data_IF_074662170098
#
_entry.id   IF_074662170098
#
_cell.length_a   1.000
_cell.length_b   1.000
_cell.length_c   1.000
_cell.angle_alpha   90.00
_cell.angle_beta   90.00
_cell.angle_gamma   90.00
#
_symmetry.space_group_name_H-M   'P 1'
#
loop_
_entity.id
_entity.type
_entity.pdbx_description
1 polymer ?
#
# COMPACT_ATOMS: atom_id res chain seq x y z
N UNK A 1 6.97 -21.55 43.32
CA UNK A 1 7.38 -21.74 42.05
C UNK A 1 6.57 -20.70 41.05
N UNK A 2 7.02 -19.53 41.11
CA UNK A 2 6.49 -18.34 40.23
C UNK A 2 7.67 -18.21 38.75
N UNK A 3 6.82 -19.15 37.54
CA UNK A 3 7.09 -18.59 36.18
C UNK A 3 6.45 -17.31 35.66
N UNK A 4 7.58 -16.03 35.68
CA UNK A 4 7.12 -15.23 35.02
C UNK A 4 8.50 -15.38 34.01
N UNK A 5 8.00 -15.52 32.97
CA UNK A 5 8.42 -15.09 31.74
C UNK A 5 7.25 -14.41 30.41
N UNK A 6 7.01 -13.53 30.88
CA UNK A 6 5.88 -13.17 29.69
C UNK A 6 6.70 -13.04 28.39
N UNK A 7 7.70 -13.63 27.89
CA UNK A 7 8.33 -13.96 26.70
C UNK A 7 6.97 -13.33 25.64
N UNK A 8 6.91 -11.68 25.06
CA UNK A 8 6.40 -11.59 24.17
C UNK A 8 5.65 -12.64 22.65
N UNK A 9 5.01 -13.00 22.20
CA UNK A 9 4.98 -13.88 21.29
C UNK A 9 5.05 -13.06 20.20
N UNK A 10 6.26 -14.19 19.23
CA UNK A 10 6.77 -13.52 17.79
C UNK A 10 5.71 -13.19 16.85
N UNK A 11 5.11 -12.51 16.18
CA UNK A 11 4.55 -12.76 14.86
C UNK A 11 4.60 -13.55 13.78
N UNK A 12 4.16 -14.53 13.39
CA UNK A 12 4.31 -14.51 12.08
C UNK A 12 3.52 -14.27 11.15
N UNK A 13 4.56 -13.18 10.25
CA UNK A 13 4.20 -12.24 9.40
C UNK A 13 3.88 -12.67 7.79
N UNK A 14 3.00 -12.83 7.00
CA UNK A 14 2.60 -12.55 5.90
C UNK A 14 3.21 -11.16 5.28
N UNK A 15 4.24 -10.95 4.16
CA UNK A 15 4.82 -9.74 3.71
C UNK A 15 3.93 -9.96 1.79
N UNK A 16 3.30 -9.07 1.72
CA UNK A 16 2.92 -8.56 0.34
C UNK A 16 3.41 -7.36 0.24
N UNK A 17 2.76 -6.95 -1.89
CA UNK A 17 2.93 -5.34 -1.87
C UNK A 17 2.41 -5.65 -2.91
N UNK A 18 2.13 -4.23 -3.87
CA UNK A 18 1.03 -4.30 -5.58
C UNK A 18 2.75 -3.70 -6.42
N UNK A 19 4.22 -3.54 -5.72
CA UNK A 19 5.12 -2.97 -6.38
C UNK A 19 5.72 -4.87 -7.37
N UNK A 20 5.14 -5.59 -6.83
CA UNK A 20 5.92 -7.18 -7.18
C UNK A 20 7.59 -7.20 -6.56
N UNK A 21 8.08 -8.26 -6.90
CA UNK A 21 8.94 -8.50 -6.68
C UNK A 21 10.42 -8.08 -6.44
N UNK A 22 11.53 -7.82 -6.30
CA UNK A 22 12.90 -6.89 -5.37
C UNK A 22 12.89 -6.46 -6.81
N UNK A 23 13.43 -5.01 -6.82
CA UNK A 23 13.87 -4.21 -8.23
C UNK A 23 13.93 -2.95 -7.85
N UNK A 24 15.10 -2.39 -8.49
CA UNK A 24 15.67 -1.10 -8.27
C UNK A 24 14.92 -0.34 -8.71
N UNK A 25 14.00 -0.42 -9.23
CA UNK A 25 13.37 0.96 -9.98
C UNK A 25 11.73 0.87 -9.48
N UNK A 26 11.47 -0.40 -9.77
CA UNK A 26 9.92 -0.86 -9.60
C UNK A 26 9.65 -1.02 -8.12
N UNK A 27 10.36 -1.99 -7.29
CA UNK A 27 10.02 -2.30 -6.50
C UNK A 27 11.51 -2.70 -5.00
N UNK A 28 11.58 -1.11 -4.85
CA UNK A 28 13.20 -0.88 -4.31
C UNK A 28 13.27 -1.29 -2.76
N UNK A 29 12.15 -1.62 -2.19
CA UNK A 29 12.07 -1.16 -0.38
C UNK A 29 11.44 -2.58 0.08
N UNK A 30 10.96 -3.84 -0.63
CA UNK A 30 10.09 -4.92 -0.32
C UNK A 30 11.20 -5.68 0.58
N UNK A 31 12.38 -5.43 -0.25
CA UNK A 31 13.77 -6.98 0.51
C UNK A 31 14.22 -6.44 1.42
N UNK A 32 14.31 -4.80 1.69
CA UNK A 32 14.91 -4.20 2.67
C UNK A 32 14.07 -4.45 4.33
N UNK A 33 12.99 -4.22 4.03
CA UNK A 33 12.10 -4.09 4.77
C UNK A 33 11.93 -5.74 5.44
N UNK A 34 11.78 -6.79 4.79
CA UNK A 34 12.23 -8.08 4.78
C UNK A 34 12.80 -8.44 5.61
N UNK A 35 14.62 -7.67 5.24
CA UNK A 35 15.38 -7.78 6.29
C UNK A 35 15.56 -7.55 7.88
N UNK A 36 14.51 -6.26 7.46
CA UNK A 36 14.95 -5.88 9.34
C UNK A 36 13.72 -6.53 9.93
N UNK A 37 12.64 -6.81 9.53
CA UNK A 37 11.48 -7.49 9.98
C UNK A 37 11.98 -8.78 10.47
N UNK A 38 13.04 -9.61 9.74
CA UNK A 38 13.43 -11.14 10.19
C UNK A 38 14.68 -10.74 10.80
N UNK A 39 15.52 -10.19 10.47
CA UNK A 39 17.28 -10.25 11.26
C UNK A 39 17.10 -9.13 12.64
N UNK A 40 16.41 -7.89 12.31
CA UNK A 40 16.65 -6.94 13.38
C UNK A 40 15.33 -7.15 14.53
N UNK A 41 14.23 -7.38 14.03
CA UNK A 41 12.99 -8.06 14.98
C UNK A 41 12.68 -9.54 14.98
N UNK A 42 13.62 -10.17 14.86
CA UNK A 42 13.87 -11.60 14.69
C UNK A 42 12.14 -12.34 14.18
N UNK A 43 11.22 -12.08 13.44
CA UNK A 43 10.01 -12.47 12.77
C UNK A 43 10.31 -13.19 12.39
N UNK A 44 9.20 -13.77 12.17
CA UNK A 44 8.87 -15.09 11.06
C UNK A 44 8.02 -14.62 9.97
N UNK A 45 8.66 -14.25 8.53
CA UNK A 45 7.89 -13.44 7.90
C UNK A 45 7.71 -14.65 6.41
N UNK A 46 6.79 -14.55 6.30
CA UNK A 46 6.51 -15.23 4.83
C UNK A 46 6.51 -14.34 3.81
N UNK A 47 6.91 -14.81 2.46
CA UNK A 47 6.71 -13.58 1.42
C UNK A 47 5.21 -14.03 0.15
N UNK A 48 4.67 -13.52 0.15
CA UNK A 48 3.65 -13.64 -1.08
C UNK A 48 3.32 -12.71 -1.80
N UNK A 49 3.95 -12.36 -3.36
CA UNK A 49 3.57 -11.16 -3.88
C UNK A 49 3.13 -11.27 -5.41
N UNK A 50 3.07 -10.34 -5.92
CA UNK A 50 2.72 -10.46 -7.19
C UNK A 50 3.49 -10.54 -8.05
N UNK A 51 3.81 -11.43 -8.79
CA UNK A 51 4.70 -11.92 -10.18
C UNK A 51 5.72 -10.30 -10.69
N UNK A 52 4.51 -9.57 -10.97
CA UNK A 52 4.71 -8.04 -11.36
C UNK A 52 3.63 -7.16 -11.01
N UNK A 53 4.43 -5.60 -11.37
CA UNK A 53 3.75 -4.34 -10.67
C UNK A 53 2.21 -4.56 -11.01
N UNK A 54 1.41 -4.18 -9.72
CA UNK A 54 0.01 -4.03 -10.35
C UNK A 54 -0.26 -2.63 -9.23
N UNK A 55 0.43 -1.35 -9.72
CA UNK A 55 -0.59 -0.02 -9.48
C UNK A 55 -1.40 0.50 -9.83
N UNK A 56 -2.12 1.20 -8.67
CA UNK A 56 -3.62 1.62 -9.30
C UNK A 56 -4.66 0.53 -9.56
N UNK A 57 -4.74 -0.67 -9.04
CA UNK A 57 -5.47 -1.62 -8.73
C UNK A 57 -6.94 -1.51 -7.82
N UNK A 58 -6.34 -0.91 -6.55
CA UNK A 58 -7.01 -0.84 -5.47
C UNK A 58 -7.63 -1.94 -4.28
N UNK A 59 -8.54 -2.86 -4.55
CA UNK A 59 -9.48 -3.74 -3.57
C UNK A 59 -9.23 -4.65 -4.60
N UNK A 60 -8.89 -5.18 -5.87
CA UNK A 60 -9.51 -6.37 -6.63
C UNK A 60 -9.32 -7.58 -6.88
N UNK A 61 -10.01 -8.86 -6.37
CA UNK A 61 -9.83 -9.90 -6.55
C UNK A 61 -10.32 -10.53 -7.79
N UNK A 62 -8.81 -11.43 -8.29
CA UNK A 62 -8.94 -11.92 -9.55
C UNK A 62 -9.74 -13.55 -9.31
N UNK A 63 -11.07 -12.83 -10.33
CA UNK A 63 -11.84 -14.50 -10.22
C UNK A 63 -12.31 -15.50 -11.40
N UNK A 64 -11.80 -14.64 -12.61
CA UNK A 64 -11.83 -15.60 -13.58
C UNK A 64 -10.97 -16.17 -14.14
N UNK A 65 -9.69 -15.80 -14.08
CA UNK A 65 -7.98 -16.25 -14.50
C UNK A 65 -7.59 -16.97 -13.43
N UNK A 66 -7.11 -18.57 -13.86
CA UNK A 66 -6.22 -19.44 -13.16
C UNK A 66 -4.66 -18.72 -12.65
N UNK A 67 -4.65 -18.44 -11.44
CA UNK A 67 -3.47 -17.80 -11.08
C UNK A 67 -2.26 -18.64 -10.91
N UNK A 68 -1.33 -18.60 -11.62
CA UNK A 68 -0.23 -19.78 -11.59
C UNK A 68 0.87 -18.84 -10.48
N UNK A 69 1.79 -19.62 -10.11
CA UNK A 69 2.80 -19.64 -9.04
C UNK A 69 4.14 -20.08 -9.34
N UNK A 70 5.46 -19.33 -8.98
CA UNK A 70 6.56 -19.79 -8.70
C UNK A 70 7.02 -19.26 -7.45
N UNK A 71 8.12 -20.03 -7.25
CA UNK A 71 8.95 -20.00 -6.02
C UNK A 71 10.32 -19.18 -6.57
N UNK A 72 10.62 -17.65 -6.01
CA UNK A 72 11.81 -16.97 -6.22
C UNK A 72 12.50 -16.61 -4.54
N UNK A 73 14.05 -16.87 -5.62
CA UNK A 73 14.88 -17.03 -3.71
C UNK A 73 15.69 -16.11 -4.29
N UNK A 74 15.34 -14.53 -3.69
CA UNK A 74 16.30 -13.57 -4.04
C UNK A 74 17.37 -13.77 -3.42
N UNK A 75 18.46 -13.06 -3.97
CA UNK A 75 20.44 -13.19 -2.92
C UNK A 75 19.85 -11.15 -2.85
N UNK A 76 19.74 -10.27 -3.68
CA UNK A 76 20.24 -8.90 -3.34
C UNK A 76 18.65 -8.35 -3.78
N UNK A 77 18.82 -7.06 -3.15
CA UNK A 77 17.80 -5.93 -3.37
C UNK A 77 17.22 -5.49 -5.05
N UNK A 78 18.38 -6.04 -5.83
CA UNK A 78 18.26 -5.73 -7.30
C UNK A 78 17.40 -6.47 -7.99
N UNK A 79 16.84 -7.14 -7.47
CA UNK A 79 15.87 -8.75 -8.13
C UNK A 79 16.92 -9.72 -8.69
N UNK A 80 18.26 -10.29 -8.70
CA UNK A 80 18.86 -11.20 -8.52
C UNK A 80 18.49 -12.23 -7.85
N UNK A 81 17.68 -13.45 -8.07
CA UNK A 81 17.80 -14.39 -7.54
C UNK A 81 17.27 -15.68 -8.60
N UNK A 82 17.08 -16.93 -8.00
CA UNK A 82 16.57 -18.04 -9.13
C UNK A 82 15.53 -18.21 -9.06
N UNK A 83 14.42 -18.72 -10.25
CA UNK A 83 12.64 -18.61 -10.52
C UNK A 83 12.94 -20.35 -10.37
N UNK A 84 12.22 -20.71 -9.68
CA UNK A 84 11.85 -22.49 -9.86
C UNK A 84 10.01 -22.44 -9.66
N UNK A 85 9.49 -23.97 -10.63
CA UNK A 85 7.98 -23.98 -10.47
C UNK A 85 8.33 -24.83 -9.40
N UNK A 86 9.07 -25.62 -8.55
CA UNK A 86 8.94 -26.38 -7.50
C UNK A 86 9.82 -25.77 -5.96
N UNK A 87 9.23 -25.90 -4.83
CA UNK A 87 9.69 -26.04 -3.58
C UNK A 87 11.01 -26.34 -3.30
N UNK A 88 12.41 -25.44 -2.82
CA UNK A 88 13.40 -26.97 -2.56
C UNK A 88 14.07 -25.51 -1.60
N UNK A 89 15.24 -26.23 -0.95
CA UNK A 89 16.25 -25.91 0.08
C UNK A 89 17.30 -24.72 -0.63
N UNK A 90 17.49 -23.79 0.22
CA UNK A 90 18.10 -22.58 -0.44
C UNK A 90 19.18 -22.94 -0.85
N UNK A 91 20.35 -21.92 -2.13
CA UNK A 91 21.31 -22.35 -2.00
C UNK A 91 22.26 -21.59 -1.41
N UNK A 92 23.53 -21.25 -1.76
CA UNK A 92 24.38 -20.33 -0.86
C UNK A 92 24.17 -18.72 -1.32
N UNK A 93 23.92 -17.98 -0.47
CA UNK A 93 23.72 -16.37 -0.84
C UNK A 93 22.15 -16.22 -1.03
N UNK A 94 21.61 -17.16 -0.87
CA UNK A 94 19.98 -17.38 -1.07
C UNK A 94 19.59 -16.88 0.30
N UNK A 95 18.25 -15.81 0.35
CA UNK A 95 17.82 -15.03 1.42
C UNK A 95 16.95 -16.03 1.94
N UNK A 96 15.52 -16.07 1.10
CA UNK A 96 14.46 -16.96 1.48
C UNK A 96 13.68 -17.33 0.52
N UNK A 97 12.87 -18.01 0.28
CA UNK A 97 11.86 -18.64 -0.68
C UNK A 97 10.61 -17.74 -0.70
N UNK A 98 10.83 -17.15 -1.67
CA UNK A 98 9.50 -16.15 -2.03
C UNK A 98 8.44 -16.62 -2.61
N UNK A 99 6.97 -16.58 -2.79
CA UNK A 99 5.93 -17.08 -3.65
C UNK A 99 5.95 -16.03 -4.64
N UNK A 100 5.82 -15.81 -5.57
CA UNK A 100 5.68 -15.00 -6.92
C UNK A 100 4.28 -15.48 -7.59
N UNK A 101 2.96 -15.06 -7.41
CA UNK A 101 1.15 -15.21 -7.86
C UNK A 101 1.38 -14.02 -9.06
N UNK A 102 0.93 -14.70 -9.94
CA UNK A 102 0.23 -13.89 -11.49
C UNK A 102 -1.58 -13.48 -10.87
N UNK A 103 -1.28 -12.48 -9.99
CA UNK A 103 -2.63 -12.39 -9.45
C UNK A 103 -2.26 -10.84 -8.93
N UNK A 104 -3.53 -10.42 -8.74
CA UNK A 104 -4.25 -9.27 -8.11
C UNK A 104 -3.23 -8.99 -6.00
N UNK A 105 -2.78 -7.85 -5.75
CA UNK A 105 -2.14 -8.12 -4.24
C UNK A 105 -3.18 -8.98 -3.30
N UNK A 106 -4.36 -8.44 -3.43
CA UNK A 106 -5.48 -8.86 -2.78
C UNK A 106 -5.87 -10.39 -2.91
N UNK A 107 -5.44 -10.88 -3.90
CA UNK A 107 -5.35 -12.53 -4.20
C UNK A 107 -3.87 -13.08 -3.77
N UNK A 108 -3.30 -12.24 -3.49
CA UNK A 108 -2.08 -12.90 -3.68
C UNK A 108 -1.95 -13.28 -1.96
N UNK A 109 -2.52 -11.84 -0.98
CA UNK A 109 -2.57 -11.63 0.65
C UNK A 109 -3.65 -13.24 0.80
N UNK A 110 -4.44 -13.43 0.62
CA UNK A 110 -6.12 -14.20 0.21
C UNK A 110 -5.46 -15.63 0.17
N UNK A 111 -4.72 -16.12 -1.22
CA UNK A 111 -4.07 -17.24 -1.25
C UNK A 111 -3.32 -17.67 -0.09
N UNK A 112 -1.89 -16.88 -0.38
CA UNK A 112 -0.98 -16.47 1.16
C UNK A 112 -2.16 -17.07 2.60
N UNK A 113 -2.97 -16.80 2.97
CA UNK A 113 -3.51 -16.89 4.23
C UNK A 113 -4.31 -18.01 4.36
N UNK A 114 -5.24 -18.50 2.98
CA UNK A 114 -5.85 -19.40 3.33
C UNK A 114 -5.50 -20.42 2.59
N UNK A 115 -4.65 -20.87 1.67
CA UNK A 115 -4.21 -22.14 0.94
C UNK A 115 -2.54 -22.75 0.98
N UNK A 116 -1.33 -21.09 1.50
CA UNK A 116 -0.49 -21.93 1.87
C UNK A 116 -0.05 -22.09 3.08
N UNK A 117 0.00 -20.85 3.74
CA UNK A 117 -0.01 -20.69 5.12
C UNK A 117 -1.48 -20.86 6.18
N UNK A 118 -2.33 -21.98 6.10
CA UNK A 118 -3.33 -21.76 6.56
C UNK A 118 -3.60 -22.23 7.83
N UNK A 119 -4.29 -20.84 9.01
CA UNK A 119 -3.91 -20.57 9.76
C UNK A 119 -2.66 -20.40 10.78
N UNK A 120 -1.62 -20.07 10.19
CA UNK A 120 -0.35 -19.75 10.89
C UNK A 120 -0.04 -18.13 10.49
N UNK A 121 -0.75 -17.12 9.95
CA UNK A 121 -0.70 -15.98 10.15
C UNK A 121 -1.41 -15.01 10.73
N UNK A 122 -0.14 -14.38 11.54
CA UNK A 122 -1.06 -13.49 12.80
C UNK A 122 -1.14 -12.06 12.01
N UNK A 123 -0.31 -11.49 11.46
CA UNK A 123 -0.30 -10.21 10.81
C UNK A 123 0.20 -10.25 8.87
N UNK A 124 -0.64 -9.13 8.60
CA UNK A 124 -0.44 -8.92 6.96
C UNK A 124 0.17 -7.70 7.28
N UNK A 125 1.71 -7.67 6.50
CA UNK A 125 2.19 -6.27 5.61
C UNK A 125 2.04 -6.32 4.12
N UNK A 126 1.36 -5.06 4.00
CA UNK A 126 1.94 -4.71 2.71
C UNK A 126 2.64 -3.65 2.21
N UNK A 127 3.89 -3.68 1.43
CA UNK A 127 4.18 -2.86 0.90
C UNK A 127 5.69 -2.70 1.76
N UNK A 128 6.64 -2.42 1.80
CA UNK A 128 6.09 -0.99 1.58
C UNK A 128 6.00 -0.81 -0.20
N UNK A 129 4.83 0.16 -0.46
CA UNK A 129 4.62 0.90 -1.65
C UNK A 129 6.08 1.96 -2.19
N UNK A 130 6.04 1.68 -3.28
CA UNK A 130 6.63 2.97 -4.18
C UNK A 130 6.10 4.15 -4.14
N UNK A 131 6.36 5.07 -3.39
CA UNK A 131 5.28 6.56 -3.38
C UNK A 131 4.06 6.24 -2.37
N UNK A 132 3.70 7.50 -1.77
CA UNK A 132 2.40 7.69 -0.80
C UNK A 132 1.05 6.97 -1.33
N UNK A 133 0.00 6.39 -0.11
CA UNK A 133 -1.27 6.08 -0.31
C UNK A 133 -2.05 7.10 0.36
N UNK A 134 -1.57 7.89 0.97
CA UNK A 134 -2.13 8.95 1.83
C UNK A 134 -3.25 9.74 0.72
N UNK A 135 -4.72 10.33 1.63
CA UNK A 135 -6.01 11.01 1.03
C UNK A 135 -6.63 9.79 0.27
N UNK A 136 -7.81 10.23 0.17
CA UNK A 136 -8.56 9.14 -0.28
C UNK A 136 -8.52 8.69 -1.28
N UNK A 137 -8.10 9.63 -2.32
CA UNK A 137 -7.79 9.32 -3.50
C UNK A 137 -6.96 8.43 -4.60
N UNK A 138 -5.85 8.58 -3.48
CA UNK A 138 -4.46 7.41 -3.42
C UNK A 138 -4.87 6.46 -2.41
N UNK A 139 -5.06 6.19 -1.26
CA UNK A 139 -5.59 5.13 -0.75
C UNK A 139 -6.71 4.35 -1.57
N UNK A 140 -7.76 4.64 -1.54
CA UNK A 140 -8.61 3.95 -2.41
C UNK A 140 -8.47 3.44 -3.74
N UNK A 141 -7.30 4.19 -4.33
CA UNK A 141 -6.90 2.97 -5.43
C UNK A 141 -5.42 2.14 -5.96
N UNK A 142 -5.34 2.35 -3.95
CA UNK A 142 -4.35 1.80 -4.11
C UNK A 142 -4.25 0.21 -3.22
N UNK A 143 -3.30 -0.61 -4.10
CA UNK A 143 -3.08 -2.35 -4.19
C UNK A 143 -2.27 -2.85 -2.95
N UNK A 144 -1.55 -1.73 -2.36
CA UNK A 144 -1.17 -2.05 -0.89
C UNK A 144 -2.16 -1.67 0.08
N UNK A 145 -2.97 -0.48 -0.37
CA UNK A 145 -4.43 -0.58 0.88
C UNK A 145 -5.00 -1.68 0.98
N UNK A 146 -5.27 -2.15 -0.49
CA UNK A 146 -6.81 -2.74 -1.01
C UNK A 146 -5.97 -4.26 -0.12
N UNK A 147 -4.46 -5.05 -1.00
CA UNK A 147 -4.20 -6.18 0.01
C UNK A 147 -4.82 -6.01 1.70
N UNK A 148 -3.79 -5.31 2.50
CA UNK A 148 -4.15 -5.02 3.81
C UNK A 148 -6.05 -5.32 4.55
N UNK A 149 -6.47 -4.62 3.32
CA UNK A 149 -8.14 -4.20 3.42
C UNK A 149 -8.48 -5.89 3.30
N UNK A 150 -8.02 -6.63 2.34
CA UNK A 150 -8.97 -7.69 1.77
C UNK A 150 -8.31 -8.84 3.16
N UNK A 151 -7.47 -8.59 3.64
CA UNK A 151 -6.84 -9.69 4.70
C UNK A 151 -7.34 -9.44 6.27
N UNK A 152 -7.44 -8.04 6.55
CA UNK A 152 -8.76 -7.56 7.75
C UNK A 152 -9.91 -8.13 7.42
N UNK A 153 -10.50 -8.40 6.39
CA UNK A 153 -11.92 -8.51 5.87
C UNK A 153 -11.65 -10.29 6.12
N UNK A 154 -10.85 -10.88 6.42
CA UNK A 154 -10.12 -12.36 6.68
C UNK A 154 -9.80 -12.92 7.66
N UNK A 155 -9.81 -11.29 8.96
CA UNK A 155 -9.62 -11.44 10.34
C UNK A 155 -8.53 -11.37 10.50
N UNK A 156 -7.76 -11.10 9.83
CA UNK A 156 -6.03 -10.54 10.11
C UNK A 156 -5.77 -9.05 10.28
N UNK A 157 -5.04 -8.98 11.34
CA UNK A 157 -4.49 -7.51 11.57
C UNK A 157 -3.73 -7.15 9.95
N UNK A 158 -3.93 -6.21 9.67
CA UNK A 158 -3.05 -5.61 8.80
C UNK A 158 -2.71 -4.42 8.61
N UNK A 159 -1.44 -4.36 8.24
CA UNK A 159 -0.44 -3.06 8.03
C UNK A 159 -0.30 -2.67 6.51
N UNK A 160 -1.12 -1.31 5.86
CA UNK A 160 -0.29 -1.13 4.48
C UNK A 160 0.55 0.08 4.91
N UNK A 161 1.67 -0.13 4.14
CA UNK A 161 2.88 0.57 4.32
C UNK A 161 3.45 1.45 3.14
N UNK A 162 4.02 2.97 3.10
CA UNK A 162 4.18 3.29 1.74
C UNK A 162 5.18 4.44 1.96
N UNK A 163 6.33 4.48 1.18
CA UNK A 163 7.39 5.27 1.24
C UNK A 163 6.82 6.53 -0.08
N UNK A 164 6.74 7.77 0.39
CA UNK A 164 6.22 8.83 -0.03
C UNK A 164 7.48 9.42 -0.86
N UNK A 165 7.60 9.44 -1.72
CA UNK A 165 8.63 9.97 -3.08
C UNK A 165 8.61 11.23 -2.94
N UNK A 166 9.58 12.33 -2.41
CA UNK A 166 9.15 13.65 -2.71
C UNK A 166 10.25 14.22 -3.32
N UNK A 167 11.33 13.45 -3.71
CA UNK A 167 12.69 14.28 -4.75
C UNK A 167 12.84 12.95 -5.41
N UNK A 168 12.80 13.02 -6.82
CA UNK A 168 13.11 12.30 -7.83
C UNK A 168 14.25 11.99 -8.69
N UNK A 169 15.31 11.18 -9.13
CA UNK A 169 15.04 10.01 -8.01
C UNK A 169 15.12 9.95 -6.88
N UNK A 170 14.82 9.31 -5.58
CA UNK A 170 14.52 9.09 -4.13
C UNK A 170 16.68 8.77 -3.92
N UNK A 171 17.04 9.39 -3.18
CA UNK A 171 18.48 9.22 -3.02
C UNK A 171 18.55 7.73 -1.98
N UNK A 172 19.37 7.08 -2.25
CA UNK A 172 19.30 5.27 -1.85
C UNK A 172 19.94 5.32 -0.33
N UNK A 173 20.49 6.97 -0.20
CA UNK A 173 20.51 7.05 1.46
C UNK A 173 19.71 7.03 2.37
N UNK A 174 18.18 7.39 1.96
CA UNK A 174 17.12 7.34 2.61
C UNK A 174 16.43 5.73 2.87
N UNK A 175 16.85 4.49 2.21
CA UNK A 175 16.26 3.56 2.31
C UNK A 175 16.24 3.18 3.67
N UNK A 176 17.45 2.63 3.94
CA UNK A 176 17.91 1.82 5.48
C UNK A 176 17.36 2.76 6.44
N UNK A 177 17.16 4.32 6.47
CA UNK A 177 16.84 4.96 7.43
C UNK A 177 15.18 4.20 7.27
N UNK A 178 14.43 4.52 6.25
CA UNK A 178 12.64 3.90 6.23
C UNK A 178 12.60 2.84 6.61
N UNK A 179 13.26 1.76 6.60
CA UNK A 179 13.42 0.45 6.60
C UNK A 179 13.26 0.57 8.49
N UNK A 180 14.25 0.60 8.83
CA UNK A 180 14.24 0.79 10.69
C UNK A 180 13.24 1.35 11.09
N UNK A 181 12.83 2.90 10.24
CA UNK A 181 11.61 3.39 11.08
C UNK A 181 10.51 2.78 10.69
N UNK A 182 10.06 1.95 9.43
CA UNK A 182 9.00 1.27 9.11
C UNK A 182 8.84 -0.07 9.95
N UNK A 183 10.20 -0.92 10.42
CA UNK A 183 9.79 -1.90 11.39
C UNK A 183 9.63 -1.36 12.68
N UNK A 184 9.98 -0.09 12.91
CA UNK A 184 9.94 0.26 14.92
C UNK A 184 8.57 0.52 14.52
N UNK A 185 7.62 1.09 13.77
CA UNK A 185 6.54 1.01 13.48
C UNK A 185 5.81 0.22 13.23
N UNK A 186 5.67 -0.88 12.92
CA UNK A 186 5.50 -1.78 12.36
C UNK A 186 5.28 -2.52 13.95
N UNK A 187 6.55 -3.14 14.12
CA UNK A 187 6.59 -3.50 15.81
C UNK A 187 5.77 -2.89 17.10
N UNK A 188 5.43 -1.53 16.87
CA UNK A 188 5.32 -0.72 17.62
C UNK A 188 3.39 -1.11 17.77
N UNK A 189 2.78 -0.52 16.47
CA UNK A 189 1.04 -1.11 16.29
C UNK A 189 0.94 -2.40 16.52
N UNK A 190 1.90 -3.61 16.06
CA UNK A 190 1.42 -4.90 16.83
C UNK A 190 1.35 -5.13 18.25
N UNK A 191 2.02 -4.22 19.27
CA UNK A 191 2.06 -3.99 20.87
C UNK A 191 0.82 -3.37 20.91
N UNK A 192 0.34 -2.15 20.53
CA UNK A 192 -0.27 -1.58 21.23
C UNK A 192 -1.52 -1.69 20.37
N UNK A 193 -2.06 -2.46 19.36
CA UNK A 193 -3.39 -2.94 18.85
C UNK A 193 -4.44 -2.36 18.95
N UNK A 194 -4.92 -1.25 18.89
CA UNK A 194 -6.16 -0.51 19.03
C UNK A 194 -6.21 -0.52 20.72
N UNK A 195 -5.47 -0.29 21.06
CA UNK A 195 -5.24 0.42 22.75
C UNK A 195 -4.50 1.56 22.96
N UNK A 196 -4.28 2.57 22.07
CA UNK A 196 -3.30 3.75 22.06
C UNK A 196 -4.52 4.68 21.70
N UNK A 197 -4.31 6.17 22.94
CA UNK A 197 -5.25 7.23 22.81
C UNK A 197 -6.11 7.44 21.75
N UNK A 198 -5.56 7.23 20.58
CA UNK A 198 -6.48 7.17 19.56
C UNK A 198 -7.03 6.16 19.04
N UNK A 199 -7.06 5.64 19.23
CA UNK A 199 -6.93 3.59 19.34
C UNK A 199 -8.61 3.89 19.76
N UNK A 200 -9.86 3.30 19.10
CA UNK A 200 -11.31 3.64 19.34
C UNK A 200 -11.05 1.90 19.79
N UNK A 201 -11.13 1.96 21.17
CA UNK A 201 -11.99 0.60 21.76
C UNK A 201 -13.52 1.00 21.75
N UNK A 202 -14.21 -0.04 20.96
CA UNK A 202 -15.43 -0.75 21.09
C UNK A 202 -15.68 -1.44 19.55
N UNK A 203 -15.36 -2.47 19.30
CA UNK A 203 -14.92 -2.64 17.55
C UNK A 203 -14.33 -2.16 16.92
N UNK A 204 -13.49 -1.88 16.17
CA UNK A 204 -11.96 -2.33 16.24
C UNK A 204 -11.10 -1.92 15.05
N UNK A 205 -9.83 -1.10 15.49
CA UNK A 205 -9.31 -0.61 14.07
C UNK A 205 -8.67 -2.55 13.24
N UNK A 206 -9.46 -2.07 11.94
CA UNK A 206 -9.34 -3.53 11.04
C UNK A 206 -7.65 -3.50 10.86
N UNK A 207 -7.22 -2.69 10.04
CA UNK A 207 -6.09 -2.18 9.52
C UNK A 207 -5.31 -0.68 10.03
N UNK A 208 -3.52 -0.67 9.46
CA UNK A 208 -3.15 0.93 9.95
C UNK A 208 -2.88 1.29 8.25
N UNK A 209 -2.87 2.70 8.10
CA UNK A 209 -2.47 2.85 6.65
C UNK A 209 -1.11 3.31 7.28
N UNK A 210 0.10 3.85 6.91
CA UNK A 210 0.99 4.38 7.41
C UNK A 210 2.13 4.99 6.09
N UNK A 211 2.10 5.77 6.04
CA UNK A 211 3.16 6.59 5.11
C UNK A 211 4.64 7.52 5.87
N UNK A 212 5.27 6.90 5.26
CA UNK A 212 6.70 7.33 5.55
C UNK A 212 7.17 8.08 4.57
N UNK A 213 7.39 9.93 4.48
CA UNK A 213 7.91 10.75 3.74
C UNK A 213 9.57 10.53 3.16
N UNK A 214 9.69 10.06 2.47
CA UNK A 214 11.41 9.87 2.05
C UNK A 214 12.40 11.52 1.86
N UNK A 215 12.26 11.87 2.93
CA UNK A 215 12.95 13.36 2.95
C UNK A 215 14.00 13.45 3.95
N UNK A 216 15.28 14.23 3.55
CA UNK A 216 16.47 14.14 4.49
C UNK A 216 16.05 14.18 5.86
N UNK A 217 15.57 14.80 6.72
CA UNK A 217 15.38 14.57 7.69
C UNK A 217 15.11 13.24 8.83
N UNK A 218 15.19 11.83 7.64
CA UNK A 218 14.84 10.58 8.02
C UNK A 218 16.39 10.54 8.51
N UNK A 219 17.67 11.22 8.32
CA UNK A 219 19.05 10.49 8.33
C UNK A 219 19.09 10.98 9.90
N UNK A 220 18.50 11.72 10.56
CA UNK A 220 18.67 12.81 11.57
C UNK A 220 18.19 11.49 12.94
N UNK A 221 19.06 11.93 13.75
CA UNK A 221 19.23 10.93 15.18
C UNK A 221 17.88 10.94 15.99
N UNK A 222 17.42 12.41 15.67
CA UNK A 222 15.71 12.18 16.58
C UNK A 222 14.50 11.51 15.66
N UNK A 223 15.13 11.16 14.42
CA UNK A 223 13.92 10.39 13.30
C UNK A 223 12.80 11.56 13.30
N UNK A 224 12.16 10.78 12.28
CA UNK A 224 10.29 12.00 11.77
C UNK A 224 9.72 12.06 12.89
N UNK A 225 9.05 12.89 13.21
CA UNK A 225 7.57 12.83 14.13
C UNK A 225 6.47 11.95 13.37
N UNK A 226 5.87 11.27 14.38
CA UNK A 226 5.38 10.17 13.88
C UNK A 226 3.33 10.60 14.57
N UNK A 227 2.56 10.95 13.54
CA UNK A 227 0.98 11.68 13.96
C UNK A 227 0.24 10.50 13.71
N UNK A 228 -0.41 10.19 14.87
CA UNK A 228 -2.31 9.44 14.60
C UNK A 228 -2.77 10.57 13.58
N UNK A 229 -3.38 10.00 12.56
CA UNK A 229 -4.24 10.35 11.65
C UNK A 229 -5.24 10.27 10.73
N UNK A 230 -6.39 11.54 10.76
CA UNK A 230 -7.57 10.54 9.81
C UNK A 230 -7.32 11.23 8.07
N UNK A 231 -7.47 10.20 7.47
CA UNK A 231 -8.27 9.93 6.08
C UNK A 231 -7.85 11.26 5.33
N UNK A 232 -7.50 12.17 4.80
CA UNK A 232 -7.79 13.77 4.15
C UNK A 232 -8.46 12.93 2.90
N UNK A 233 -9.88 13.83 2.36
CA UNK A 233 -10.85 13.62 2.01
C UNK A 233 -10.33 14.57 0.66
N UNK A 234 -10.13 13.56 -0.42
CA UNK A 234 -9.38 14.52 -2.05
C UNK A 234 -10.41 13.73 -3.12
N UNK A 235 -10.35 14.88 -4.48
CA UNK A 235 -11.34 14.36 -5.59
C UNK A 235 -10.01 13.87 -6.66
N UNK A 236 -9.97 13.44 -7.44
CA UNK A 236 -9.28 13.67 -8.40
C UNK A 236 -10.49 14.30 -9.93
N UNK A 237 -9.73 14.78 -11.21
CA UNK A 237 -10.30 14.80 -12.29
C UNK A 237 -9.87 14.04 -13.49
N UNK A 238 -9.71 14.40 -14.33
CA UNK A 238 -9.35 13.60 -15.50
C UNK A 238 -7.96 12.38 -15.39
N UNK A 239 -8.03 11.58 -15.61
CA UNK A 239 -7.01 10.41 -15.51
C UNK A 239 -6.77 9.50 -17.02
N UNK A 240 -7.56 10.28 -18.00
CA UNK A 240 -7.03 9.29 -19.22
C UNK A 240 -7.51 10.26 -20.55
N UNK A 241 -5.83 10.30 -21.45
CA UNK A 241 -6.56 11.03 -22.39
C UNK A 241 -7.02 10.34 -23.58
N UNK A 242 -7.97 10.91 -24.30
CA UNK A 242 -7.56 10.52 -25.93
C UNK A 242 -6.77 10.32 -26.56
N UNK A 243 -6.33 9.43 -27.54
CA UNK A 243 -5.67 9.57 -28.29
C UNK A 243 -5.95 9.66 -29.75
N UNK A 244 -5.72 10.89 -30.54
CA UNK A 244 -6.18 10.89 -31.80
C UNK A 244 -5.51 11.18 -33.10
N UNK A 245 -5.44 10.15 -34.02
CA UNK A 245 -4.97 9.58 -34.94
C UNK A 245 -3.73 8.68 -35.48
N UNK A 246 -3.67 7.71 -36.16
CA UNK A 246 -2.77 6.84 -36.40
C UNK A 246 -1.84 5.78 -35.00
N UNK A 247 -2.87 4.78 -34.93
CA UNK A 247 -2.00 3.73 -34.13
C UNK A 247 -0.96 3.84 -33.46
N UNK A 248 -0.16 4.41 -32.05
CA UNK A 248 1.09 4.60 -31.75
C UNK A 248 0.84 2.76 -31.56
N UNK A 249 2.60 2.06 -31.97
CA UNK A 249 2.61 0.90 -31.19
C UNK A 249 2.65 1.51 -29.87
N UNK A 250 2.68 0.09 -29.06
CA UNK A 250 2.84 -0.04 -27.73
C UNK A 250 3.15 0.92 -26.81
N UNK A 251 2.46 2.09 -26.83
CA UNK A 251 3.12 2.55 -25.92
C UNK A 251 2.77 2.28 -24.45
N UNK A 252 4.09 1.73 -23.81
CA UNK A 252 4.49 1.37 -22.59
C UNK A 252 3.97 2.01 -21.75
N UNK A 253 2.46 2.17 -20.85
CA UNK A 253 2.69 3.02 -19.50
C UNK A 253 3.83 2.48 -18.37
N UNK A 254 4.14 3.72 -18.12
CA UNK A 254 5.16 3.83 -16.89
C UNK A 254 4.26 3.14 -15.56
N UNK A 255 4.56 2.01 -15.29
CA UNK A 255 4.19 1.67 -14.10
C UNK A 255 4.37 2.34 -12.72
N UNK A 256 4.85 3.07 -12.52
CA UNK A 256 5.44 3.74 -11.35
C UNK A 256 4.24 4.49 -10.95
N UNK A 257 4.53 4.22 -9.58
CA UNK A 257 3.03 5.11 -8.77
C UNK A 257 3.05 6.56 -8.91
N UNK A 258 1.88 7.02 -7.91
CA UNK A 258 1.24 8.23 -8.19
C UNK A 258 1.71 9.58 -8.23
N UNK A 259 3.47 9.31 -7.56
CA UNK A 259 3.85 10.38 -7.06
C UNK A 259 5.48 10.59 -8.67
N UNK A 260 5.40 9.56 -9.10
CA UNK A 260 6.31 9.71 -9.94
C UNK A 260 6.44 10.66 -11.52
N UNK A 261 6.86 12.30 -11.59
CA UNK A 261 6.49 12.80 -12.11
C UNK A 261 6.66 12.15 -13.84
N UNK A 262 5.80 12.18 -14.57
CA UNK A 262 5.66 11.83 -16.17
C UNK A 262 4.94 13.58 -16.85
N UNK A 263 5.96 14.13 -17.32
CA UNK A 263 5.66 15.62 -18.22
C UNK A 263 6.37 15.09 -19.78
N UNK A 264 5.48 15.08 -20.72
CA UNK A 264 5.97 16.62 -21.27
C UNK A 264 4.18 17.64 -21.33
N UNK A 265 4.13 18.78 -21.67
CA UNK A 265 3.25 19.71 -21.67
C UNK A 265 2.92 19.49 -23.36
N UNK A 266 1.82 19.48 -23.85
CA UNK A 266 1.26 19.65 -25.14
C UNK A 266 0.08 20.59 -25.39
N UNK A 267 0.31 21.27 -26.62
CA UNK A 267 -1.45 22.43 -26.80
C UNK A 267 -2.53 21.89 -27.34
N UNK A 268 -3.40 22.21 -26.80
CA UNK A 268 -4.80 22.05 -27.33
C UNK A 268 -4.68 22.41 -28.66
N UNK A 269 -5.74 21.49 -29.57
CA UNK A 269 -5.69 21.32 -30.88
C UNK A 269 -7.51 20.77 -30.76
N UNK A 270 -8.10 21.62 -31.74
CA UNK A 270 -9.23 20.94 -31.45
C UNK A 270 -9.73 19.67 -32.57
N UNK A 271 -10.76 19.03 -32.34
CA UNK A 271 -10.89 17.36 -32.82
C UNK A 271 -11.96 17.93 -34.43
N UNK A 272 -11.46 17.06 -35.58
CA UNK A 272 -11.99 16.61 -36.46
C UNK A 272 -12.62 15.27 -36.36
N UNK A 273 -13.74 15.36 -36.65
CA UNK A 273 -14.37 13.67 -35.97
C UNK A 273 -13.81 12.23 -37.33
N UNK A 274 -13.15 11.89 -36.91
CA UNK A 274 -12.71 10.60 -37.53
C UNK A 274 -11.21 10.18 -36.31
N UNK A 275 -12.05 10.13 -34.74
CA UNK A 275 -10.98 9.67 -34.16
C UNK A 275 -11.63 7.88 -33.52
N UNK A 276 -10.53 7.14 -32.82
CA UNK A 276 -10.57 6.04 -33.00
C UNK A 276 -10.87 6.01 -31.34
N UNK A 277 -11.62 5.06 -31.06
CA UNK A 277 -12.01 5.51 -29.50
C UNK A 277 -10.94 4.82 -28.23
N UNK A 278 -10.09 5.76 -28.30
CA UNK A 278 -8.44 4.54 -27.63
C UNK A 278 -8.43 6.05 -26.79
N UNK A 279 -8.08 5.72 -25.46
CA UNK A 279 -7.28 6.32 -24.73
C UNK A 279 -6.07 5.59 -23.88
N UNK A 280 -5.24 6.56 -23.10
CA UNK A 280 -4.30 6.64 -22.46
C UNK A 280 -4.03 7.05 -21.13
N UNK A 281 -3.39 6.15 -20.37
CA UNK A 281 -3.58 7.04 -18.77
C UNK A 281 -2.49 8.27 -18.64
N UNK A 282 -3.33 9.10 -18.61
CA UNK A 282 -2.60 10.37 -18.37
C UNK A 282 -3.42 11.24 -17.23
N UNK A 283 -2.71 11.23 -15.71
CA UNK A 283 -3.42 11.63 -15.03
C UNK A 283 -3.50 13.06 -14.96
N UNK A 284 -4.65 14.13 -14.45
CA UNK A 284 -4.13 15.58 -14.06
C UNK A 284 -4.00 15.42 -12.58
N UNK A 285 -2.86 15.06 -11.87
CA UNK A 285 -2.61 14.98 -10.74
C UNK A 285 -1.97 16.26 -9.93
N UNK A 286 -1.35 17.36 -10.08
CA UNK A 286 -1.11 18.39 -9.85
C UNK A 286 -1.70 19.08 -8.67
N UNK A 287 -2.61 18.95 -8.41
CA UNK A 287 -3.91 19.17 -7.42
C UNK A 287 -3.80 18.80 -6.51
N UNK A 288 -3.56 17.39 -6.71
CA UNK A 288 -3.40 16.07 -5.49
C UNK A 288 -1.73 16.16 -5.00
N UNK A 289 -0.92 16.08 -5.73
CA UNK A 289 0.44 15.47 -5.18
C UNK A 289 0.81 17.14 -4.69
N UNK A 290 0.98 18.21 -5.29
CA UNK A 290 1.37 19.96 -4.49
C UNK A 290 -0.37 20.34 -4.66
N UNK A 291 -1.14 19.98 -3.47
CA UNK A 291 -2.34 20.69 -3.21
C UNK A 291 -2.01 22.26 -2.41
N UNK A 292 -3.03 23.05 -2.28
CA UNK A 292 -2.91 24.25 -1.82
C UNK A 292 -2.84 24.04 -0.35
N UNK A 293 -1.62 24.47 0.36
CA UNK A 293 -1.01 24.28 1.56
C UNK A 293 -2.66 25.03 2.05
N UNK A 294 -3.91 25.98 1.97
CA UNK A 294 -4.72 26.56 2.77
C UNK A 294 -5.77 25.24 2.93
N UNK A 295 -6.05 23.75 2.18
CA UNK A 295 -6.47 22.98 1.88
C UNK A 295 -6.11 21.58 2.53
N UNK A 296 -4.73 21.86 3.43
CA UNK A 296 -4.54 20.56 4.15
C UNK A 296 -5.37 20.55 5.17
N UNK A 297 -6.51 19.74 5.69
CA UNK A 297 -7.13 19.36 6.99
C UNK A 297 -5.53 19.31 7.93
N UNK A 298 -5.83 19.95 9.32
CA UNK A 298 -4.61 19.98 10.04
C UNK A 298 -5.32 18.48 10.92
N UNK A 299 -4.30 17.53 11.48
CA UNK A 299 -4.89 16.05 11.32
C UNK A 299 -5.12 14.71 10.63
N UNK A 300 -4.76 15.22 9.60
CA UNK A 300 -4.92 13.98 8.20
C UNK A 300 -3.73 14.20 7.69
N UNK A 301 -3.36 12.72 7.35
CA UNK A 301 -2.64 12.56 6.41
C UNK A 301 -1.32 12.81 5.67
N UNK A 302 -2.40 13.87 5.06
CA UNK A 302 -2.32 14.56 3.88
C UNK A 302 -1.69 15.67 4.70
N UNK A 303 -2.10 16.41 5.73
CA UNK A 303 -1.31 17.77 5.91
C UNK A 303 -0.18 17.04 7.14
N UNK A 304 -0.10 15.79 7.81
CA UNK A 304 1.31 15.42 8.49
C UNK A 304 2.40 15.02 7.05
N UNK A 305 2.65 14.39 5.94
CA UNK A 305 2.95 14.31 4.94
C UNK A 305 3.47 15.81 4.27
N UNK A 306 2.69 16.51 4.27
CA UNK A 306 3.49 17.71 3.81
C UNK A 306 4.14 18.88 4.67
N UNK A 307 4.16 18.29 5.84
CA UNK A 307 4.96 18.94 6.80
C UNK A 307 6.08 17.96 7.71
N UNK A 308 6.59 17.12 6.54
CA UNK A 308 7.59 16.22 6.76
C UNK A 308 7.30 15.39 8.05
N UNK A 309 6.28 14.80 8.46
CA UNK A 309 5.74 13.88 9.49
C UNK A 309 5.33 12.45 8.48
N UNK A 310 5.69 10.95 9.79
CA UNK A 310 5.07 10.31 9.47
C UNK A 310 3.19 9.70 9.90
N UNK A 311 2.57 9.60 8.49
CA UNK A 311 1.24 9.89 9.17
C UNK A 311 0.94 8.01 9.61
N UNK A 312 0.17 7.98 10.68
CA UNK A 312 -0.71 6.68 10.70
C UNK A 312 -1.95 6.52 10.98
N UNK A 313 -2.61 6.27 10.18
CA UNK A 313 -3.89 6.41 9.74
C UNK A 313 -4.99 5.08 10.36
N UNK A 314 -5.57 4.79 11.41
CA UNK A 314 -6.11 3.77 11.72
C UNK A 314 -7.58 4.24 10.63
N UNK A 315 -7.82 2.76 10.50
CA UNK A 315 -8.81 2.27 9.48
C UNK A 315 -9.76 1.13 9.54
N UNK A 316 -11.05 1.01 8.98
CA UNK A 316 -11.86 -0.51 9.00
C UNK A 316 -11.70 -0.65 7.53
N UNK A 317 -12.07 -1.64 7.79
CA UNK A 317 -12.44 -2.71 6.21
C UNK A 317 -14.29 -2.69 5.99
N UNK A 318 -14.50 -0.84 5.88
CA UNK A 318 -16.08 -1.22 5.29
C UNK A 318 -16.22 0.00 4.73
N UNK A 319 -17.42 0.21 4.08
CA UNK A 319 -17.87 1.43 3.32
C UNK A 319 -18.27 1.90 4.70
N UNK A 320 -18.47 3.48 4.86
CA UNK A 320 -18.50 4.31 5.63
C UNK A 320 -19.30 5.45 5.04
N UNK A 321 -21.16 5.49 5.54
CA UNK A 321 -21.98 6.56 4.98
C UNK A 321 -21.30 7.67 6.04
N UNK A 322 -21.78 9.08 5.11
CA UNK A 322 -21.28 10.33 5.27
C UNK A 322 -21.62 10.69 7.22
N UNK A 323 -20.88 10.59 7.49
CA UNK A 323 -21.08 10.69 9.37
C UNK A 323 -21.70 11.96 9.74
N UNK A 324 -22.38 12.69 9.47
CA UNK A 324 -23.13 13.78 10.07
C UNK A 324 -24.74 13.64 10.13
N UNK A 325 -25.41 13.07 11.37
CA UNK A 325 -26.55 13.55 11.36
C UNK A 325 -27.59 12.27 11.53
N UNK A 326 -27.27 11.49 10.96
CA UNK A 326 -27.48 10.48 10.28
C UNK A 326 -28.38 9.37 10.99
N UNK A 327 -27.87 9.23 12.37
CA UNK A 327 -27.92 8.41 13.00
C UNK A 327 -29.36 8.60 14.76
N UNK A 328 -30.24 9.27 14.27
CA UNK A 328 -30.99 9.60 15.39
C UNK A 328 -33.00 9.81 14.38
N UNK A 329 -32.79 8.57 13.39
CA UNK A 329 -34.38 8.47 12.90
C UNK A 329 -35.11 7.36 13.75
N UNK A 330 -36.06 7.91 14.63
CA UNK A 330 -36.96 7.09 14.95
C UNK A 330 -37.72 5.64 14.23
N UNK A 331 -38.04 6.36 13.08
CA UNK A 331 -38.62 5.56 12.16
C UNK A 331 -38.66 5.88 10.73
N UNK A 332 -38.73 4.52 10.34
CA UNK A 332 -37.73 4.20 9.43
C UNK A 332 -39.08 4.73 8.19
N UNK A 333 -40.01 4.59 7.95
CA UNK A 333 -40.96 5.65 7.05
C UNK A 333 -39.82 6.85 6.92
N UNK A 334 -39.32 7.83 7.66
CA UNK A 334 -38.96 8.70 7.72
C UNK A 334 -37.44 8.96 6.53
N UNK A 335 -37.40 7.88 6.03
CA UNK A 335 -36.51 7.34 4.68
C UNK A 335 -37.59 6.94 3.64
N UNK A 336 -38.21 6.87 3.40
CA UNK A 336 -39.09 6.51 2.54
C UNK A 336 -39.13 7.71 1.50
N UNK A 337 -38.26 7.89 0.05
CA UNK A 337 -38.61 8.91 -1.01
C UNK A 337 -39.46 7.86 -2.15
N UNK A 338 -40.53 8.24 -2.44
CA UNK A 338 -41.30 8.06 -3.71
C UNK A 338 -40.97 9.01 -5.12
N UNK A 339 -40.64 8.22 -5.88
CA UNK A 339 -40.62 8.88 -7.12
C UNK A 339 -41.87 8.77 -7.56
N UNK A 340 -42.69 9.30 -8.17
CA UNK A 340 -43.86 9.02 -9.72
C UNK A 340 -43.26 8.53 -10.67
N UNK A 341 -44.13 7.40 -11.09
CA UNK A 341 -43.99 6.36 -12.55
C UNK A 341 -43.95 7.18 -13.21
#
# INVERSE_FOLDING_TARGET
MSANANTKRRPRVLLTNDDGPPDTKESPYIFGLYKHLTERLGWDVKVVVPSSQKSWIGKAYQIKEITKGSYFYPTNPDGEGEISSVSRPLKENEVAEWILLDATPATCANIGIHNIYPNEIDLVVSGPNLGRNSSSAFALSSGTVGAAMSSSLSKIRSIAISYGTVTHPTPTTYFEPAHILGANIIEHLWHTWGSDEFGLKNNEVDLYNVNIPLIEPILNNEGLKIYWTTMWRTSYGRLFKPISGDSPQSAKVNPAGPDTSTSPVEQIQSPTPTESLVFKWSPAMEGLIRPDHSSLVVGSDGWALHHGAVSVTPLRASFAEPVEGIHQFANIEDRVWKVRL
#
